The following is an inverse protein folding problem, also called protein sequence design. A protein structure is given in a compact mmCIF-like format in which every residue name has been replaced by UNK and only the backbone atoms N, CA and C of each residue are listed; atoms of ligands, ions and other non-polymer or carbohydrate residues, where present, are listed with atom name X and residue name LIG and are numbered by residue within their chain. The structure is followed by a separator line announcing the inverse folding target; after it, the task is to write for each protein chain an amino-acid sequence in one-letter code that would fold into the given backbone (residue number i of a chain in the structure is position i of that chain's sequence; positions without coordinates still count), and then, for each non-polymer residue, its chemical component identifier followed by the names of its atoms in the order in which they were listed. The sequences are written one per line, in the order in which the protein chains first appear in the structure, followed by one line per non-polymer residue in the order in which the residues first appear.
data_IF_480827729829
#
_entry.id   IF_480827729829
#
_cell.length_a   1.000
_cell.length_b   1.000
_cell.length_c   1.000
_cell.angle_alpha   90.00
_cell.angle_beta   90.00
_cell.angle_gamma   90.00
#
_symmetry.space_group_name_H-M   'P 1'
#
loop_
_entity.id
_entity.type
_entity.pdbx_description
1 polymer ?
#
# COMPACT_ATOMS: atom_id res chain seq x y z
N UNK A 1 24.82 -33.83 -76.19
CA UNK A 1 23.85 -34.32 -75.42
C UNK A 1 23.57 -33.36 -73.79
N UNK A 2 22.62 -32.80 -73.72
CA UNK A 2 22.08 -32.07 -72.71
C UNK A 2 22.43 -32.56 -71.48
N UNK A 3 22.71 -30.98 -70.89
CA UNK A 3 23.19 -31.21 -69.41
C UNK A 3 23.12 -29.63 -68.76
N UNK A 4 21.99 -28.94 -69.24
CA UNK A 4 21.98 -27.16 -68.27
C UNK A 4 21.37 -27.92 -67.00
N UNK A 5 21.65 -27.21 -65.63
CA UNK A 5 20.55 -27.06 -64.85
C UNK A 5 21.52 -25.84 -63.65
N UNK A 6 20.99 -24.71 -63.83
CA UNK A 6 21.21 -23.59 -62.70
C UNK A 6 20.08 -23.57 -61.49
N UNK A 7 20.70 -23.92 -60.70
CA UNK A 7 20.05 -23.49 -59.47
C UNK A 7 19.77 -22.21 -58.69
N UNK A 8 18.71 -21.78 -58.81
CA UNK A 8 18.66 -20.51 -58.07
C UNK A 8 18.49 -20.15 -56.65
N UNK A 9 19.78 -19.19 -56.41
CA UNK A 9 19.62 -19.00 -54.95
C UNK A 9 18.71 -17.84 -54.35
N UNK A 10 17.80 -18.69 -53.79
CA UNK A 10 16.63 -17.59 -53.49
C UNK A 10 17.03 -17.08 -51.74
N UNK A 11 17.30 -16.28 -52.11
CA UNK A 11 17.84 -14.70 -50.74
C UNK A 11 16.89 -15.39 -49.76
N UNK A 12 16.75 -15.50 -48.47
CA UNK A 12 15.71 -15.64 -47.61
C UNK A 12 15.87 -14.10 -46.97
N UNK A 13 15.51 -13.09 -46.82
CA UNK A 13 15.04 -12.31 -46.20
C UNK A 13 14.31 -12.42 -44.79
N UNK A 14 15.94 -11.50 -44.00
CA UNK A 14 15.84 -11.43 -42.60
C UNK A 14 14.66 -10.72 -42.20
N UNK A 15 13.37 -10.82 -41.42
CA UNK A 15 12.48 -9.92 -41.36
C UNK A 15 12.96 -9.39 -39.54
N UNK A 16 13.52 -8.60 -39.43
CA UNK A 16 13.98 -8.03 -38.52
C UNK A 16 12.48 -7.54 -37.89
N UNK A 17 11.93 -7.94 -36.84
CA UNK A 17 10.84 -7.68 -35.81
C UNK A 17 11.10 -7.19 -34.25
N UNK A 18 11.75 -5.81 -34.50
CA UNK A 18 11.38 -4.78 -33.77
C UNK A 18 10.63 -5.20 -32.49
N UNK A 19 11.40 -6.06 -31.61
CA UNK A 19 10.82 -6.25 -30.23
C UNK A 19 10.27 -4.55 -29.34
N UNK A 20 9.22 -4.16 -29.22
CA UNK A 20 8.58 -3.16 -28.71
C UNK A 20 8.42 -3.52 -27.22
N UNK A 21 9.02 -3.85 -26.25
CA UNK A 21 9.26 -4.00 -25.15
C UNK A 21 7.67 -3.18 -24.21
N UNK A 22 6.91 -3.45 -24.59
CA UNK A 22 5.59 -2.99 -24.03
C UNK A 22 5.96 -3.06 -22.45
N UNK A 23 6.09 -1.66 -22.06
CA UNK A 23 6.19 -1.29 -20.70
C UNK A 23 5.07 -1.01 -20.40
N UNK A 24 3.94 -2.37 -19.60
CA UNK A 24 2.60 -1.78 -19.45
C UNK A 24 3.02 -1.34 -17.57
N UNK A 25 2.06 0.27 -17.90
CA UNK A 25 2.58 1.29 -16.86
C UNK A 25 1.95 0.47 -15.43
N UNK A 26 2.66 0.17 -14.45
CA UNK A 26 2.28 -0.35 -12.98
C UNK A 26 0.55 0.74 -13.11
N UNK A 27 -0.58 -0.01 -12.72
CA UNK A 27 -1.76 0.89 -11.93
C UNK A 27 -1.77 1.82 -10.86
N UNK A 28 -2.00 2.50 -10.90
CA UNK A 28 -1.81 3.46 -9.83
C UNK A 28 -2.60 2.94 -8.77
N UNK A 29 -2.54 2.44 -7.34
CA UNK A 29 -3.67 1.91 -6.55
C UNK A 29 -4.38 3.52 -6.11
N UNK A 30 -5.59 3.05 -6.66
CA UNK A 30 -6.40 4.22 -6.51
C UNK A 30 -6.93 4.62 -4.63
N UNK A 31 -6.74 6.03 -3.96
CA UNK A 31 -6.99 6.08 -2.90
C UNK A 31 -8.00 5.66 -2.37
N UNK A 32 -8.46 5.00 -0.51
CA UNK A 32 -9.47 4.93 -0.36
C UNK A 32 -10.30 6.07 0.26
N UNK A 33 -11.60 5.96 0.20
CA UNK A 33 -12.35 7.49 1.06
C UNK A 33 -12.37 6.61 2.11
N UNK A 34 -12.60 6.85 3.15
CA UNK A 34 -12.93 6.28 4.71
C UNK A 34 -13.66 7.39 5.23
N UNK A 35 -15.28 6.67 5.49
CA UNK A 35 -16.18 7.59 6.11
C UNK A 35 -16.17 7.12 7.39
N UNK A 36 -15.25 7.83 8.42
CA UNK A 36 -15.30 7.78 9.85
C UNK A 36 -16.29 8.57 10.39
N UNK A 37 -17.20 7.58 11.04
CA UNK A 37 -18.55 8.09 12.21
C UNK A 37 -18.43 9.23 12.95
N UNK A 38 -16.85 8.62 13.63
CA UNK A 38 -16.23 10.70 14.27
C UNK A 38 -15.72 11.41 13.68
N UNK A 39 -16.46 12.57 14.10
CA UNK A 39 -15.69 13.97 13.29
C UNK A 39 -14.86 14.80 14.36
N UNK A 40 -13.55 14.16 14.35
CA UNK A 40 -12.75 15.56 15.43
C UNK A 40 -12.16 16.96 14.22
N UNK A 41 -11.71 17.90 14.56
CA UNK A 41 -11.65 19.36 14.11
C UNK A 41 -10.05 19.07 14.09
N UNK A 42 -9.30 18.28 14.75
CA UNK A 42 -7.76 17.75 14.36
C UNK A 42 -7.97 16.21 13.66
N UNK A 43 -6.88 16.12 12.93
CA UNK A 43 -6.64 15.01 11.76
C UNK A 43 -5.09 14.78 11.99
N UNK A 44 -4.93 13.70 11.39
CA UNK A 44 -3.55 13.48 10.57
C UNK A 44 -3.29 14.35 9.61
N UNK A 45 -2.42 15.04 9.05
CA UNK A 45 -1.76 15.68 8.02
C UNK A 45 -2.62 17.66 8.22
N UNK A 46 -3.43 17.62 9.21
CA UNK A 46 -3.95 18.82 9.79
C UNK A 46 -2.32 19.82 10.14
N UNK A 47 -2.53 21.51 10.20
CA UNK A 47 -1.73 22.01 10.83
C UNK A 47 -1.69 22.38 12.28
N UNK A 48 -0.86 22.65 12.58
CA UNK A 48 -1.52 23.74 14.17
C UNK A 48 -0.20 24.70 13.87
N UNK A 49 -0.46 25.62 14.23
CA UNK A 49 1.11 26.90 14.36
C UNK A 49 1.85 26.36 13.21
N UNK A 50 1.84 26.10 12.24
CA UNK A 50 2.81 25.52 11.09
C UNK A 50 3.15 24.29 11.55
N UNK A 51 3.03 23.69 12.61
CA UNK A 51 3.53 22.26 12.63
C UNK A 51 2.41 21.34 12.39
N UNK A 52 3.13 20.51 11.58
CA UNK A 52 1.95 18.79 10.88
C UNK A 52 1.61 18.07 11.87
N UNK A 53 -0.09 18.05 12.00
CA UNK A 53 -0.35 16.73 12.98
C UNK A 53 0.06 15.50 12.52
N UNK A 54 0.81 14.26 13.09
CA UNK A 54 0.90 13.34 12.59
C UNK A 54 0.20 11.77 13.27
N UNK A 55 -0.98 12.87 14.02
CA UNK A 55 -1.80 11.47 14.57
C UNK A 55 -3.05 12.08 14.98
N UNK A 56 -4.12 11.31 14.98
CA UNK A 56 -4.84 11.70 15.35
C UNK A 56 -6.13 11.12 17.19
N UNK A 57 -6.95 11.46 17.49
CA UNK A 57 -7.75 11.57 18.62
C UNK A 57 -7.73 9.26 18.34
N UNK A 58 -7.52 8.88 18.97
CA UNK A 58 -7.44 7.22 19.11
C UNK A 58 -6.55 6.24 18.14
N UNK A 59 -5.35 6.94 17.85
CA UNK A 59 -3.75 6.64 17.33
C UNK A 59 -3.35 6.40 18.49
N UNK A 60 -2.75 5.30 18.42
CA UNK A 60 -1.38 4.70 19.41
C UNK A 60 -0.40 4.34 18.49
N UNK A 61 0.72 5.89 19.12
CA UNK A 61 1.82 6.01 18.34
C UNK A 61 2.73 4.91 19.16
N UNK A 62 3.63 4.41 18.30
CA UNK A 62 4.39 3.32 18.38
C UNK A 62 6.10 4.36 17.70
N UNK A 63 7.05 3.89 18.91
CA UNK A 63 8.28 4.23 18.30
C UNK A 63 9.09 3.00 17.63
N UNK A 64 9.25 3.63 15.95
CA UNK A 64 10.02 2.64 15.22
C UNK A 64 11.19 2.86 15.05
N UNK A 65 11.89 4.10 15.59
CA UNK A 65 13.69 4.36 15.10
C UNK A 65 14.11 3.48 14.12
N UNK A 66 13.37 4.47 13.09
CA UNK A 66 13.82 3.77 11.96
C UNK A 66 13.10 2.24 11.23
N UNK A 67 12.96 1.45 12.19
CA UNK A 67 12.67 0.43 11.76
C UNK A 67 11.09 0.13 10.93
N UNK A 68 10.83 -1.01 10.46
CA UNK A 68 10.23 -1.60 9.46
C UNK A 68 8.55 -1.52 10.20
N UNK A 69 7.71 -1.04 9.36
CA UNK A 69 6.03 -1.32 9.78
C UNK A 69 5.62 -2.56 8.81
N UNK A 70 5.16 -3.58 9.12
CA UNK A 70 5.18 -4.84 8.62
C UNK A 70 3.95 -5.35 8.33
N UNK A 71 2.96 -5.75 7.08
CA UNK A 71 1.72 -6.31 6.91
C UNK A 71 1.70 -7.70 8.05
N UNK A 72 0.33 -7.43 8.85
CA UNK A 72 -0.11 -8.57 10.04
C UNK A 72 -0.42 -9.70 8.86
N UNK A 73 -0.94 -9.58 8.24
CA UNK A 73 -1.96 -10.70 7.50
C UNK A 73 -1.33 -10.56 6.02
N UNK A 74 -1.70 -11.56 4.80
CA UNK A 74 -2.43 -11.11 3.58
C UNK A 74 -3.43 -9.81 3.22
N UNK A 75 -3.14 -8.96 2.19
CA UNK A 75 -4.20 -7.74 2.09
C UNK A 75 -3.11 -6.78 0.89
N UNK A 76 -3.96 -5.67 1.43
CA UNK A 76 -4.17 -4.25 0.57
C UNK A 76 -3.41 -3.38 1.47
N UNK A 77 -2.64 -2.66 0.84
CA UNK A 77 -2.17 -0.76 1.04
C UNK A 77 -2.59 -0.13 0.30
N UNK A 78 -3.45 0.41 0.74
CA UNK A 78 -4.07 1.57 -0.20
C UNK A 78 -3.75 2.97 0.30
N UNK A 79 -3.21 4.47 -0.17
CA UNK A 79 -3.50 5.54 0.01
C UNK A 79 -4.86 6.15 0.33
N UNK A 80 -4.87 7.16 1.67
CA UNK A 80 -5.37 7.51 1.80
C UNK A 80 -5.90 9.09 1.02
N UNK A 81 -7.46 9.58 0.89
CA UNK A 81 -7.71 10.54 -0.22
C UNK A 81 -7.66 11.77 0.81
N UNK A 82 -7.36 11.82 1.73
CA UNK A 82 -7.94 12.99 2.48
C UNK A 82 -6.02 13.18 3.30
N UNK A 83 -5.57 12.49 3.02
CA UNK A 83 -3.72 12.98 3.67
C UNK A 83 -2.73 11.83 3.45
N UNK A 84 -1.71 12.96 2.34
CA UNK A 84 -0.54 12.05 1.90
C UNK A 84 0.34 11.12 2.59
N UNK A 85 0.33 10.83 3.67
CA UNK A 85 1.38 10.25 4.61
C UNK A 85 0.72 9.46 5.41
N UNK A 86 -0.76 9.13 5.02
CA UNK A 86 -1.22 7.53 5.91
C UNK A 86 -1.78 6.78 4.48
N UNK A 87 -1.46 5.90 4.81
CA UNK A 87 -1.88 4.47 4.15
C UNK A 87 -2.76 3.45 4.94
N UNK A 88 -3.88 3.16 4.21
CA UNK A 88 -4.43 1.95 4.31
C UNK A 88 -4.56 0.27 4.18
N UNK A 89 -4.06 -0.45 5.71
CA UNK A 89 -3.88 -1.86 5.11
C UNK A 89 -5.61 -2.09 5.62
N UNK A 90 -6.18 -3.27 4.56
CA UNK A 90 -7.38 -3.71 4.79
C UNK A 90 -6.82 -5.63 4.76
N UNK A 91 -7.50 -6.81 5.10
CA UNK A 91 -7.35 -7.98 5.08
C UNK A 91 -8.29 -8.84 5.15
N UNK A 92 -8.73 -9.65 4.25
CA UNK A 92 -9.78 -10.70 4.36
C UNK A 92 -9.63 -11.83 5.37
N UNK A 93 -8.73 -11.85 5.80
CA UNK A 93 -8.71 -12.49 7.21
C UNK A 93 -9.30 -11.39 8.63
N UNK A 94 -9.79 -10.31 8.45
CA UNK A 94 -10.24 -9.62 9.28
C UNK A 94 -11.44 -8.39 8.53
N UNK A 95 -12.23 -9.23 7.78
CA UNK A 95 -12.75 -8.30 6.86
C UNK A 95 -13.46 -7.14 7.26
N UNK A 96 -14.05 -7.03 8.78
CA UNK A 96 -14.88 -5.92 9.34
C UNK A 96 -13.80 -4.85 9.32
N UNK A 97 -12.35 -4.96 9.63
CA UNK A 97 -11.57 -4.31 10.02
C UNK A 97 -10.79 -3.49 8.86
N UNK A 98 -10.02 -2.15 9.51
CA UNK A 98 -9.15 -1.62 8.62
C UNK A 98 -8.15 -1.02 9.28
N UNK A 99 -6.87 -0.76 9.43
CA UNK A 99 -5.82 -0.09 9.80
C UNK A 99 -5.16 0.99 9.14
N UNK A 100 -5.21 2.29 9.80
CA UNK A 100 -4.28 3.12 8.90
C UNK A 100 -3.27 3.35 9.99
N UNK A 101 -2.33 3.61 9.10
CA UNK A 101 -0.58 3.59 9.67
C UNK A 101 -0.01 5.17 8.86
N UNK A 102 0.20 5.96 9.51
CA UNK A 102 0.77 7.24 9.23
C UNK A 102 2.19 7.29 9.56
N UNK A 103 2.84 8.25 8.84
CA UNK A 103 4.54 8.44 9.51
C UNK A 103 5.29 7.28 8.98
N UNK A 104 4.86 6.34 8.22
CA UNK A 104 5.46 5.52 7.05
C UNK A 104 6.38 6.57 5.95
N UNK A 105 7.39 6.55 5.62
CA UNK A 105 8.59 6.68 4.57
C UNK A 105 8.21 5.78 2.96
N UNK A 106 7.61 6.26 2.17
CA UNK A 106 7.62 5.31 0.40
C UNK A 106 6.75 4.24 0.80
N UNK A 107 5.66 4.00 1.61
CA UNK A 107 4.83 2.95 1.82
C UNK A 107 4.40 2.18 0.64
N UNK A 108 4.69 0.62 0.70
CA UNK A 108 4.71 -0.14 -0.50
C UNK A 108 3.32 -0.19 -0.58
N UNK A 109 2.49 0.15 -1.63
CA UNK A 109 1.05 0.19 -2.12
C UNK A 109 0.51 -1.10 -3.42
N UNK A 110 -0.84 -1.71 -2.84
CA UNK A 110 -1.15 -2.89 -3.45
C UNK A 110 -1.03 -3.99 -2.44
N UNK A 111 -1.06 -5.27 -3.06
CA UNK A 111 -1.30 -6.57 -2.36
C UNK A 111 0.10 -6.97 -2.04
N UNK A 112 0.04 -7.02 -0.87
CA UNK A 112 1.10 -7.30 0.31
C UNK A 112 0.99 -8.41 0.88
N UNK A 113 2.00 -9.30 1.43
CA UNK A 113 1.84 -10.30 1.89
C UNK A 113 2.21 -10.30 3.66
N UNK A 114 1.83 -11.21 4.35
CA UNK A 114 2.28 -11.06 5.61
C UNK A 114 3.70 -10.98 6.20
N UNK A 115 3.68 -10.35 7.05
CA UNK A 115 5.34 -10.31 7.18
C UNK A 115 6.06 -9.42 6.35
N UNK A 116 5.43 -9.06 5.57
CA UNK A 116 6.53 -7.75 4.14
C UNK A 116 6.28 -6.66 4.95
N UNK A 117 7.20 -5.79 4.61
CA UNK A 117 7.47 -4.61 4.58
C UNK A 117 6.81 -3.55 3.84
N UNK A 118 5.35 -2.87 4.82
CA UNK A 118 4.81 -1.76 4.20
C UNK A 118 5.43 -0.63 4.37
N UNK A 119 6.58 -0.32 5.07
CA UNK A 119 7.26 1.00 5.01
C UNK A 119 8.04 1.18 6.37
N UNK A 120 9.34 1.98 6.30
CA UNK A 120 10.04 2.19 7.66
C UNK A 120 9.50 4.07 8.00
N UNK A 121 10.05 4.22 9.38
CA UNK A 121 9.03 5.58 10.07
C UNK A 121 10.34 5.61 11.34
N UNK A 122 9.85 6.78 12.05
CA UNK A 122 10.42 6.54 13.28
C UNK A 122 9.54 6.89 14.71
N UNK A 123 7.95 7.22 13.55
CA UNK A 123 7.00 7.20 14.95
C UNK A 123 5.89 6.26 13.77
N UNK A 124 5.52 5.16 14.02
CA UNK A 124 4.03 4.73 13.50
C UNK A 124 2.77 5.22 14.38
N UNK A 125 1.99 6.03 13.91
CA UNK A 125 0.66 6.25 14.58
C UNK A 125 -0.60 5.32 13.57
N UNK A 126 -0.74 4.34 14.58
CA UNK A 126 -1.52 3.10 14.02
C UNK A 126 -3.09 3.52 14.67
N UNK A 127 -4.26 3.44 13.66
CA UNK A 127 -5.53 3.27 14.24
C UNK A 127 -6.35 2.27 13.80
N UNK A 128 -6.69 1.38 14.77
CA UNK A 128 -7.85 0.41 14.02
C UNK A 128 -9.12 0.74 14.50
N UNK A 129 -9.88 0.10 13.06
CA UNK A 129 -11.13 1.07 12.62
C UNK A 129 -11.86 -0.43 12.54
N UNK A 130 -13.11 -0.56 12.75
CA UNK A 130 -14.32 -1.32 12.52
C UNK A 130 -15.62 -0.50 12.03
N UNK A 131 -15.70 -1.47 10.74
CA UNK A 131 -16.79 -1.55 9.83
C UNK A 131 -18.08 -1.50 10.98
N UNK A 132 -19.05 -0.20 10.57
CA UNK A 132 -20.46 -0.15 11.38
C UNK A 132 -21.78 -1.01 10.05
N UNK A 133 -22.73 -1.48 11.02
CA UNK A 133 -23.61 -1.84 10.05
C UNK A 133 -24.35 -0.59 9.09
N UNK A 134 -24.12 0.77 9.41
CA UNK A 134 -24.64 2.23 8.49
C UNK A 134 -23.51 1.65 7.73
N UNK A 135 -22.70 1.20 7.44
CA UNK A 135 -21.00 1.05 6.25
C UNK A 135 -19.93 2.12 6.70
N UNK A 136 -20.56 2.66 7.47
CA UNK A 136 -19.04 3.75 8.30
C UNK A 136 -18.23 3.10 9.34
N UNK A 137 -17.21 3.71 9.43
CA UNK A 137 -15.98 3.24 10.20
C UNK A 137 -15.98 3.92 11.18
N UNK A 138 -15.90 2.97 12.60
CA UNK A 138 -15.26 3.94 13.76
C UNK A 138 -13.94 3.44 14.46
N UNK A 139 -13.14 4.38 15.21
CA UNK A 139 -12.14 3.57 15.59
C UNK A 139 -12.26 3.03 17.23
N UNK A 140 -11.69 1.92 17.08
CA UNK A 140 -11.71 0.83 18.30
C UNK A 140 -9.92 1.04 19.30
N UNK A 141 -10.15 0.37 19.81
CA UNK A 141 -8.35 -0.22 20.08
C UNK A 141 -7.74 -1.09 19.53
N UNK A 142 -6.98 -1.08 18.76
CA UNK A 142 -6.12 -2.28 18.70
C UNK A 142 -5.89 -3.52 19.34
N UNK A 143 -6.28 -4.76 18.90
CA UNK A 143 -5.32 -5.95 19.52
C UNK A 143 -4.24 -5.45 19.41
N UNK A 144 -3.22 -6.35 20.64
CA UNK A 144 -1.71 -6.29 20.98
C UNK A 144 -1.03 -6.90 20.01
N UNK A 145 -1.75 -8.16 19.41
CA UNK A 145 -1.33 -9.38 18.84
C UNK A 145 -1.42 -8.54 17.00
N UNK A 146 -1.92 -7.80 16.73
CA UNK A 146 -1.94 -7.13 15.78
C UNK A 146 -0.22 -5.78 15.75
N UNK A 147 -0.90 -5.65 16.66
CA UNK A 147 0.21 -4.50 17.01
C UNK A 147 1.46 -5.24 16.89
N UNK A 148 2.40 -6.14 17.66
CA UNK A 148 2.92 -7.18 17.39
C UNK A 148 3.41 -7.50 15.98
N UNK A 149 2.70 -7.99 15.50
CA UNK A 149 2.45 -8.90 14.01
C UNK A 149 3.14 -7.37 13.00
N UNK A 150 2.68 -5.96 13.34
CA UNK A 150 3.00 -4.93 12.25
C UNK A 150 4.63 -4.21 12.92
N UNK A 151 4.91 -4.59 14.06
CA UNK A 151 6.08 -3.86 14.80
C UNK A 151 7.06 -4.73 14.78
N UNK A 152 6.76 -6.77 14.99
CA UNK A 152 7.91 -7.51 14.97
C UNK A 152 8.94 -7.26 14.12
N UNK A 153 10.39 -7.49 14.55
CA UNK A 153 11.48 -8.41 13.80
C UNK A 153 10.88 -9.43 13.38
N UNK A 154 11.56 -10.00 12.25
CA UNK A 154 11.34 -11.64 12.30
C UNK A 154 12.29 -12.58 12.62
#
# INVERSE_FOLDING_TARGET
MMGRSHLPITVFGIVLLGGLAACTPNAAVAPRKIPIHQSWALQPGSTVSGYRVTGGLGDVSIQLGGQAARAPFDGKVQPTDSQAECVVFTSPEVPAYLFRLCGLRRPRLGDVRSGQVIGKGDILQFAAMRRQPDGTWAMVEPAIDILERTVAAP
#
